data_IF_068158022791
#
_entry.id   IF_068158022791
#
_cell.length_a   1.000
_cell.length_b   1.000
_cell.length_c   1.000
_cell.angle_alpha   90.00
_cell.angle_beta   90.00
_cell.angle_gamma   90.00
#
_symmetry.space_group_name_H-M   'P 1'
#
loop_
_entity.id
_entity.type
_entity.pdbx_description
1 polymer ?
#
# COMPACT_ATOMS: atom_id res chain seq x y z
N UNK A 1 6.41 2.30 9.48
CA UNK A 1 7.14 3.84 8.94
C UNK A 1 7.33 5.16 8.81
N UNK A 2 8.57 5.38 9.42
CA UNK A 2 8.60 7.37 10.01
C UNK A 2 8.61 8.27 8.79
N UNK A 3 7.76 7.30 7.54
CA UNK A 3 8.41 8.91 6.54
C UNK A 3 7.61 10.27 6.96
N UNK A 4 8.54 11.04 6.64
CA UNK A 4 8.09 12.67 6.75
C UNK A 4 7.99 12.66 5.37
N UNK A 5 6.34 13.83 4.83
CA UNK A 5 5.34 13.60 4.95
C UNK A 5 5.10 12.12 5.10
N UNK A 6 3.59 11.33 6.04
CA UNK A 6 3.07 9.72 6.06
C UNK A 6 3.21 9.47 5.13
N UNK A 7 3.35 8.05 4.88
CA UNK A 7 2.48 6.93 3.54
C UNK A 7 1.54 6.84 4.16
N UNK A 8 0.42 6.61 3.11
CA UNK A 8 -0.93 6.45 3.13
C UNK A 8 -1.21 4.99 2.60
N UNK A 9 -0.45 4.41 1.85
CA UNK A 9 0.03 3.06 1.03
C UNK A 9 0.45 2.07 1.06
N UNK A 10 0.14 1.59 1.37
CA UNK A 10 1.46 0.19 0.90
C UNK A 10 0.94 -0.77 -0.26
N UNK A 11 1.85 -0.93 -1.58
CA UNK A 11 1.36 -1.47 -2.56
C UNK A 11 2.76 -2.61 -2.78
N UNK A 12 2.38 -3.82 -2.32
CA UNK A 12 2.58 -4.70 -2.51
C UNK A 12 2.50 -6.11 -3.64
N UNK A 13 3.02 -4.91 -4.49
CA UNK A 13 3.80 -5.40 -6.32
C UNK A 13 4.45 -6.46 -6.29
N UNK A 14 5.60 -6.08 -5.59
CA UNK A 14 6.85 -7.32 -5.12
C UNK A 14 6.85 -8.48 -4.63
N UNK A 15 5.12 -8.58 -4.09
CA UNK A 15 5.19 -10.06 -3.07
C UNK A 15 5.83 -10.34 -1.95
N UNK A 16 6.02 -9.36 -1.73
CA UNK A 16 7.14 -9.23 -0.22
C UNK A 16 6.52 -9.77 1.25
N UNK A 17 5.09 -9.20 1.52
CA UNK A 17 4.42 -9.72 2.15
C UNK A 17 3.41 -10.97 1.86
N UNK A 18 3.89 -12.25 1.82
CA UNK A 18 3.82 -13.59 1.96
C UNK A 18 3.11 -14.22 2.95
N UNK A 19 2.32 -15.18 2.88
CA UNK A 19 1.48 -15.88 3.84
C UNK A 19 1.47 -15.44 5.50
N UNK A 20 0.65 -14.25 4.85
CA UNK A 20 -0.56 -13.45 5.66
C UNK A 20 -1.39 -13.02 5.05
N UNK A 21 -2.78 -13.06 5.45
CA UNK A 21 -4.09 -12.41 5.18
C UNK A 21 -4.03 -11.61 5.01
N UNK A 22 -4.97 -10.67 4.04
CA UNK A 22 -4.86 -8.87 4.33
C UNK A 22 -5.44 -8.21 5.61
N UNK A 23 -6.06 -9.12 6.23
CA UNK A 23 -6.48 -8.77 7.79
C UNK A 23 -5.66 -8.70 8.10
N UNK A 24 -4.82 -9.49 8.57
CA UNK A 24 -3.59 -9.92 9.48
C UNK A 24 -2.34 -8.65 9.12
N UNK A 25 -2.40 -8.62 7.85
CA UNK A 25 -1.39 -7.12 7.94
C UNK A 25 -1.88 -6.11 8.20
N UNK A 26 -3.45 -5.75 7.56
CA UNK A 26 -4.17 -4.44 8.20
C UNK A 26 -3.74 -4.35 9.88
N UNK A 27 -3.74 -5.12 10.82
CA UNK A 27 -3.58 -5.41 12.13
C UNK A 27 -2.49 -5.08 12.14
N UNK A 28 -1.31 -5.99 11.91
CA UNK A 28 -0.06 -5.44 12.10
C UNK A 28 0.57 -4.47 11.85
N UNK A 29 0.37 -3.55 10.84
CA UNK A 29 0.38 -2.06 10.51
C UNK A 29 -0.01 -1.27 11.54
N UNK A 30 -1.59 -1.75 11.91
CA UNK A 30 -1.74 -0.77 12.62
C UNK A 30 -0.65 -0.80 14.30
N UNK A 31 -1.01 -1.90 14.46
CA UNK A 31 -0.38 -2.22 16.10
C UNK A 31 1.36 -2.16 16.11
N UNK A 32 1.83 -2.17 14.65
CA UNK A 32 3.77 -2.26 14.75
C UNK A 32 4.33 -0.58 13.76
N UNK A 33 3.00 -0.50 13.19
CA UNK A 33 3.91 0.26 12.05
C UNK A 33 3.40 1.63 11.77
N UNK A 34 2.01 2.12 11.79
CA UNK A 34 1.59 3.40 11.99
C UNK A 34 1.38 3.85 13.11
N UNK A 35 1.65 4.94 13.11
CA UNK A 35 1.60 6.39 14.08
C UNK A 35 -0.37 6.24 14.80
N UNK A 36 -0.51 6.38 16.09
CA UNK A 36 -1.88 6.51 16.28
C UNK A 36 -2.34 7.91 15.74
N UNK A 37 -1.57 8.88 16.01
CA UNK A 37 -1.68 10.25 15.46
C UNK A 37 -2.52 10.45 14.01
N UNK A 38 -1.80 9.90 13.69
CA UNK A 38 -2.22 9.69 11.59
C UNK A 38 -3.29 8.95 11.30
N UNK A 39 -3.63 7.62 11.70
CA UNK A 39 -4.32 6.49 11.12
C UNK A 39 -5.12 6.10 11.77
N UNK A 40 -6.48 5.94 11.54
CA UNK A 40 -7.73 5.56 12.48
C UNK A 40 -8.20 4.10 11.98
N UNK A 41 -7.32 4.04 10.58
CA UNK A 41 -7.73 2.85 9.99
C UNK A 41 -6.92 2.26 9.23
N UNK A 42 -7.34 0.65 8.23
CA UNK A 42 -5.80 0.04 7.18
C UNK A 42 -7.57 -0.19 6.73
N UNK A 43 -7.65 0.29 5.32
CA UNK A 43 -8.42 -0.40 3.97
C UNK A 43 -7.39 -1.46 3.34
N UNK A 44 -8.09 -2.78 3.11
CA UNK A 44 -7.44 -3.96 2.39
C UNK A 44 -8.79 -4.75 1.68
N UNK A 45 -8.28 -5.47 1.05
CA UNK A 45 -9.15 -6.06 0.00
C UNK A 45 -9.35 -7.43 0.82
N UNK A 46 -10.98 -8.18 1.49
CA UNK A 46 -10.96 -9.07 1.83
C UNK A 46 -11.12 -10.73 0.32
N UNK A 47 -10.83 -11.50 1.53
CA UNK A 47 -10.96 -12.80 0.03
C UNK A 47 -12.04 -12.67 -1.11
N UNK A 48 -12.88 -12.42 -0.83
CA UNK A 48 -14.29 -12.09 -1.70
C UNK A 48 -14.00 -10.48 -2.64
N UNK A 49 -12.68 -9.99 -2.78
CA UNK A 49 -12.02 -8.50 -3.03
C UNK A 49 -13.36 -7.35 -2.90
N UNK A 50 -13.46 -7.80 -1.94
CA UNK A 50 -14.51 -6.47 -1.49
C UNK A 50 -13.33 -5.42 -0.22
N UNK A 51 -13.56 -4.82 -0.80
CA UNK A 51 -13.82 -2.96 -0.06
C UNK A 51 -13.43 -2.89 1.91
N UNK A 52 -12.35 -3.39 2.48
CA UNK A 52 -12.66 -3.15 3.95
C UNK A 52 -11.89 -2.60 4.58
N UNK A 53 -12.67 -2.15 6.03
CA UNK A 53 -11.32 -1.37 6.49
C UNK A 53 -11.41 -2.23 8.01
N UNK A 54 -10.78 -2.07 8.77
CA UNK A 54 -10.28 -2.38 10.35
C UNK A 54 -9.80 -1.03 10.83
N UNK A 55 -11.16 -0.79 11.97
CA UNK A 55 -11.01 0.69 12.66
C UNK A 55 -9.93 0.36 14.24
N UNK A 56 -9.20 1.08 14.38
CA UNK A 56 -7.97 0.86 15.14
C UNK A 56 -8.61 0.73 16.78
N UNK A 57 -9.44 2.05 16.80
CA UNK A 57 -10.19 1.81 18.27
C UNK A 57 -11.23 1.23 18.52
N UNK A 58 -11.73 0.36 17.08
CA UNK A 58 -12.89 -0.49 17.95
C UNK A 58 -12.18 -1.98 17.36
N UNK A 59 -11.34 -2.25 16.80
CA UNK A 59 -11.06 -3.53 15.96
C UNK A 59 -11.81 -4.03 15.38
N UNK A 60 -12.81 -3.23 14.78
CA UNK A 60 -14.33 -3.37 13.96
C UNK A 60 -13.57 -3.39 12.80
N UNK A 61 -13.92 -4.66 11.71
CA UNK A 61 -13.92 -4.68 10.30
C UNK A 61 -15.28 -4.28 9.47
N UNK A 62 -15.34 -3.62 8.77
CA UNK A 62 -16.92 -2.87 7.83
C UNK A 62 -16.31 -2.68 6.82
N UNK A 63 -17.45 -2.77 5.40
CA UNK A 63 -17.37 -2.18 4.37
C UNK A 63 -16.82 -0.72 4.75
N UNK A 64 -16.04 -1.01 3.61
CA UNK A 64 -15.46 0.87 3.25
C UNK A 64 -16.12 1.57 2.82
N UNK A 65 -17.47 1.31 2.25
CA UNK A 65 -18.48 2.23 2.04
C UNK A 65 -19.12 2.88 3.45
N UNK A 66 -19.48 2.04 4.32
CA UNK A 66 -20.07 2.44 5.34
C UNK A 66 -18.73 3.18 6.28
N UNK A 67 -17.63 3.63 6.01
CA UNK A 67 -16.32 4.23 6.65
C UNK A 67 -16.38 5.50 6.57
N UNK A 68 -16.67 6.38 7.81
CA UNK A 68 -16.44 8.04 7.80
C UNK A 68 -15.26 8.23 8.39
N UNK A 69 -14.20 7.72 8.92
CA UNK A 69 -13.03 8.10 8.79
C UNK A 69 -12.22 8.88 7.64
N UNK A 70 -11.69 9.92 7.69
CA UNK A 70 -11.31 10.53 6.59
C UNK A 70 -10.34 10.14 5.61
N UNK A 71 -9.75 10.39 4.57
CA UNK A 71 -8.97 9.62 3.68
C UNK A 71 -7.77 10.11 4.09
N UNK A 72 -7.33 11.14 4.54
CA UNK A 72 -6.57 11.18 5.32
C UNK A 72 -5.51 10.48 6.33
N UNK A 73 -6.95 10.10 7.13
CA UNK A 73 -6.66 9.28 8.14
C UNK A 73 -7.07 7.58 8.07
N UNK A 74 -6.92 7.20 6.74
CA UNK A 74 -6.67 5.59 6.29
C UNK A 74 -5.77 5.49 5.58
N UNK A 75 -4.84 4.17 6.04
CA UNK A 75 -3.88 3.41 5.31
C UNK A 75 -4.13 2.56 4.71
N UNK A 76 -3.86 2.29 3.23
CA UNK A 76 -4.43 1.25 2.35
C UNK A 76 -3.27 0.58 2.36
N UNK A 77 -3.33 -1.01 2.12
CA UNK A 77 -2.85 -1.90 1.48
C UNK A 77 -3.56 -3.01 0.74
N UNK A 78 -2.75 -2.53 -0.48
CA UNK A 78 -2.87 -3.44 -1.75
C UNK A 78 -1.94 -4.62 -1.88
N UNK A 79 -2.83 -5.87 -1.63
CA UNK A 79 -1.57 -7.32 -1.84
C UNK A 79 -1.56 -6.97 -4.02
N UNK A 80 -0.72 -8.56 -4.19
CA UNK A 80 -0.29 -8.05 -5.45
C UNK A 80 -1.44 -9.41 -6.38
N UNK A 81 -2.73 -10.13 -5.36
CA UNK A 81 -3.50 -10.74 -6.28
C UNK A 81 -4.34 -10.38 -6.65
N UNK A 82 -4.98 -9.25 -6.20
CA UNK A 82 -5.96 -8.36 -6.41
C UNK A 82 -6.10 -7.44 -7.26
N UNK A 83 -5.15 -6.85 -8.17
CA UNK A 83 -4.58 -5.81 -8.59
C UNK A 83 -5.57 -5.64 -10.34
N UNK A 84 -6.65 -6.44 -10.00
CA UNK A 84 -7.32 -5.56 -11.42
C UNK A 84 -8.59 -4.97 -10.34
N UNK A 85 -8.87 -4.03 -11.64
CA UNK A 85 -10.22 -3.17 -11.73
C UNK A 85 -10.62 -2.19 -10.28
N UNK A 86 -10.08 -2.53 -9.13
CA UNK A 86 -10.73 -1.98 -8.09
C UNK A 86 -10.00 -0.51 -7.64
N UNK A 87 -11.16 0.77 -7.27
CA UNK A 87 -10.95 1.80 -7.10
C UNK A 87 -10.87 2.53 -5.88
N UNK A 88 -10.08 2.55 -4.87
CA UNK A 88 -10.32 2.84 -3.83
C UNK A 88 -9.67 4.27 -3.33
N UNK A 89 -10.41 5.23 -3.39
CA UNK A 89 -10.05 6.68 -2.78
C UNK A 89 -8.85 7.22 -2.00
N UNK A 90 -8.16 7.54 -2.49
CA UNK A 90 -6.72 8.07 -1.51
C UNK A 90 -7.43 9.08 -1.69
N UNK A 91 -6.45 10.21 -0.32
CA UNK A 91 -5.96 11.53 -0.43
C UNK A 91 -5.19 12.25 -1.27
N UNK A 92 -5.83 13.66 -1.70
CA UNK A 92 -5.25 14.52 -3.06
C UNK A 92 -3.53 14.43 -2.91
N UNK A 93 -2.91 14.35 -1.54
CA UNK A 93 -1.42 14.66 -1.27
C UNK A 93 -1.06 13.24 -0.91
N UNK A 94 -1.76 12.32 -0.74
CA UNK A 94 -1.65 10.81 -0.38
C UNK A 94 -0.14 10.30 -0.98
N UNK A 95 1.15 9.34 -0.62
CA UNK A 95 2.02 8.97 -0.73
C UNK A 95 1.98 7.88 -0.51
N UNK A 96 2.28 7.13 -1.44
CA UNK A 96 2.51 5.39 -1.43
C UNK A 96 3.57 4.87 -1.08
N UNK A 97 4.38 3.80 -1.05
CA UNK A 97 5.62 2.88 -1.06
C UNK A 97 5.13 1.73 -1.74
N UNK A 98 5.40 1.81 -2.65
CA UNK A 98 5.41 0.26 -3.61
C UNK A 98 6.60 -0.72 -3.78
N UNK A 99 6.27 -1.71 -3.16
CA UNK A 99 7.49 -2.54 -3.21
C UNK A 99 7.65 -3.47 -4.98
N UNK A 100 9.34 -3.53 -4.64
CA UNK A 100 9.76 -3.98 -5.85
C UNK A 100 10.40 -5.52 -5.96
N UNK A 101 10.16 -6.19 -6.57
CA UNK A 101 10.46 -7.39 -6.35
C UNK A 101 11.27 -8.48 -7.72
N UNK A 102 12.32 -9.11 -8.05
CA UNK A 102 13.51 -9.27 -8.82
C UNK A 102 12.85 -9.96 -9.61
N UNK A 103 11.63 -10.42 -10.14
CA UNK A 103 10.94 -11.10 -11.31
C UNK A 103 9.84 -10.13 -11.56
N UNK A 104 9.61 -8.70 -11.37
CA UNK A 104 8.75 -7.71 -11.90
C UNK A 104 9.13 -7.08 -13.12
N UNK A 105 8.25 -6.81 -13.76
CA UNK A 105 8.41 -6.09 -15.29
C UNK A 105 8.22 -4.98 -14.55
N UNK A 106 8.60 -3.84 -15.57
CA UNK A 106 8.12 -2.34 -15.64
C UNK A 106 6.35 -2.14 -15.62
N UNK A 107 6.03 -3.58 -16.52
CA UNK A 107 4.58 -3.09 -16.13
C UNK A 107 3.99 -3.35 -14.58
N UNK A 108 4.55 -4.22 -14.58
CA UNK A 108 3.60 -4.42 -13.05
C UNK A 108 3.73 -3.40 -12.62
N UNK A 109 5.10 -2.97 -11.54
CA UNK A 109 5.60 -1.63 -11.31
C UNK A 109 4.51 -0.55 -11.43
N UNK A 110 4.37 0.12 -12.70
CA UNK A 110 3.43 0.63 -12.93
C UNK A 110 1.73 0.24 -13.20
N UNK A 111 1.63 -0.96 -12.81
CA UNK A 111 0.10 -1.04 -12.62
C UNK A 111 -0.01 -0.70 -11.17
N UNK A 112 1.06 -1.14 -10.50
CA UNK A 112 0.94 -1.12 -9.02
C UNK A 112 0.34 0.00 -8.46
N UNK A 113 1.55 1.07 -9.20
CA UNK A 113 1.67 2.29 -8.96
C UNK A 113 0.42 3.28 -9.15
N UNK A 114 -0.06 3.15 -10.64
CA UNK A 114 -1.39 3.40 -10.94
C UNK A 114 -2.69 3.49 -10.32
N UNK A 115 -2.47 2.58 -9.05
CA UNK A 115 -3.55 2.81 -7.83
C UNK A 115 -3.96 3.80 -7.38
N UNK A 116 -2.68 4.57 -7.21
CA UNK A 116 -2.79 6.15 -6.90
C UNK A 116 -3.22 6.88 -8.08
N UNK A 117 -4.71 6.96 -8.37
CA UNK A 117 -5.02 7.27 -9.45
C UNK A 117 -4.64 8.95 -9.81
N UNK A 118 -4.45 9.94 -8.25
CA UNK A 118 -3.92 11.37 -8.53
C UNK A 118 -2.07 11.24 -9.33
N UNK A 119 -1.76 10.27 -9.45
CA UNK A 119 0.04 10.38 -10.02
C UNK A 119 0.23 11.58 -10.77
N UNK A 120 1.19 12.48 -10.40
CA UNK A 120 1.34 13.86 -10.99
C UNK A 120 0.45 14.86 -10.89
N UNK A 121 -0.47 14.60 -10.15
CA UNK A 121 -1.77 15.79 -9.75
C UNK A 121 -1.95 15.64 -8.42
N UNK A 122 -0.44 15.49 -7.12
CA UNK A 122 -0.37 15.48 -5.72
C UNK A 122 0.18 14.56 -5.19
N UNK A 123 -0.70 13.14 -5.54
CA UNK A 123 -0.32 11.86 -5.48
C UNK A 123 1.37 11.51 -5.70
N UNK A 124 1.97 10.67 -4.41
CA UNK A 124 3.50 10.47 -5.40
C UNK A 124 3.44 8.72 -5.07
N UNK A 125 4.63 8.04 -5.52
CA UNK A 125 4.75 6.89 -4.87
C UNK A 125 6.30 6.83 -4.95
N UNK A 126 6.73 6.00 -3.83
CA UNK A 126 8.27 5.52 -3.44
C UNK A 126 8.47 4.01 -3.83
N UNK A 127 9.58 3.99 -4.27
CA UNK A 127 9.98 2.40 -4.43
C UNK A 127 10.67 2.12 -3.08
N UNK A 128 10.13 0.88 -2.64
CA UNK A 128 10.87 0.00 -1.47
C UNK A 128 11.46 -1.24 -2.55
N UNK A 129 12.69 -0.81 -2.07
CA UNK A 129 13.28 -1.82 -2.60
C UNK A 129 14.62 -2.78 -1.70
N UNK A 130 14.31 -3.84 -1.74
CA UNK A 130 14.92 -4.83 -0.95
C UNK A 130 16.33 -4.43 -0.86
N UNK A 131 17.35 -4.66 -0.58
CA UNK A 131 19.03 -4.95 -0.59
C UNK A 131 19.43 -5.49 -1.87
N UNK A 132 18.64 -6.75 -2.06
CA UNK A 132 19.15 -7.77 -2.86
C UNK A 132 18.85 -7.13 -4.57
N UNK A 133 17.94 -6.38 -4.31
CA UNK A 133 17.42 -5.66 -5.78
C UNK A 133 17.79 -4.64 -5.85
N UNK A 134 18.53 -4.02 -5.12
CA UNK A 134 19.00 -2.46 -5.17
C UNK A 134 20.76 -2.76 -5.53
N UNK A 135 21.04 -3.81 -5.21
CA UNK A 135 22.33 -4.38 -6.30
C UNK A 135 22.39 -4.84 -7.59
N UNK A 136 21.11 -5.69 -7.46
CA UNK A 136 20.80 -5.90 -9.68
C UNK A 136 20.70 -4.62 -10.15
N UNK A 137 19.79 -3.09 -9.15
CA UNK A 137 19.68 -2.31 -9.91
C UNK A 137 21.11 -1.43 -10.85
N UNK A 138 22.19 -1.70 -9.51
CA UNK A 138 23.06 -0.67 -9.46
C UNK A 138 24.20 -1.24 -10.68
N UNK A 139 24.12 -2.43 -10.53
CA UNK A 139 25.20 -4.01 -11.75
C UNK A 139 24.22 -3.43 -13.01
N UNK A 140 23.19 -3.05 -13.25
CA UNK A 140 22.86 -2.87 -14.68
C UNK A 140 22.97 -1.78 -14.94
N UNK A 141 22.60 -1.00 -13.94
CA UNK A 141 22.97 0.77 -14.34
C UNK A 141 24.02 1.18 -14.90
N UNK A 142 25.15 0.24 -13.87
CA UNK A 142 26.53 0.14 -13.90
C UNK A 142 27.59 -0.56 -15.70
N UNK A 143 26.31 -1.42 -16.12
CA UNK A 143 26.74 -1.92 -17.61
C UNK A 143 26.35 -1.42 -18.18
N UNK A 144 25.41 -0.36 -18.67
CA UNK A 144 25.14 0.46 -20.05
C UNK A 144 25.68 1.82 -19.83
#
# INVERSE_FOLDING_TARGET
ATARPPLHALIDTGALVTGYSNLEVARALLELGLPESEFDGVVFLDPSDRQMILLRRSGIVMSLAQCVVPWERRFTFYDQVHTTGMDIKQAPLARAAVTLGKDMTFRDLAQGAFRMRGLGKGQTVEMLVTPEISLLVRNAAAAG
#
